data_IF_445680188451
#
_entry.id   IF_445680188451
#
_cell.length_a   1.000
_cell.length_b   1.000
_cell.length_c   1.000
_cell.angle_alpha   90.00
_cell.angle_beta   90.00
_cell.angle_gamma   90.00
#
_symmetry.space_group_name_H-M   'P 1'
#
loop_
_entity.id
_entity.type
_entity.pdbx_description
1 polymer ?
#
# COMPACT_ATOMS: atom_id res chain seq x y z
N UNK A 1 -12.28 -22.24 4.02
CA UNK A 1 -12.35 -20.79 4.84
C UNK A 1 -11.01 -21.04 5.36
N UNK A 2 -9.89 -19.97 4.96
CA UNK A 2 -8.66 -19.55 5.27
C UNK A 2 -8.94 -18.27 5.86
N UNK A 3 -8.51 -18.31 7.49
CA UNK A 3 -7.53 -17.53 8.35
C UNK A 3 -6.63 -17.60 8.60
N UNK A 4 -6.32 -15.81 8.77
CA UNK A 4 -4.97 -16.03 9.80
C UNK A 4 -4.47 -15.07 11.35
N UNK A 5 -4.61 -15.89 12.37
CA UNK A 5 -4.62 -15.02 13.35
C UNK A 5 -3.17 -15.11 14.03
N UNK A 6 -2.33 -14.27 14.23
CA UNK A 6 -1.06 -14.22 14.96
C UNK A 6 -0.31 -13.36 15.63
N UNK A 7 0.48 -13.30 16.53
CA UNK A 7 1.34 -12.24 16.41
C UNK A 7 3.04 -12.54 16.05
N UNK A 8 3.38 -12.01 15.17
CA UNK A 8 4.56 -12.40 14.45
C UNK A 8 5.45 -11.73 15.01
N UNK A 9 6.83 -12.04 15.09
CA UNK A 9 7.76 -11.05 15.57
C UNK A 9 7.88 -9.68 14.64
N UNK A 10 8.13 -8.50 15.04
CA UNK A 10 7.93 -7.40 14.73
C UNK A 10 8.72 -7.01 13.24
N UNK A 11 9.77 -7.36 13.09
CA UNK A 11 10.81 -7.70 11.91
C UNK A 11 10.16 -8.28 10.72
N UNK A 12 9.67 -9.41 11.21
CA UNK A 12 8.89 -10.30 10.31
C UNK A 12 7.54 -9.45 9.28
N UNK A 13 7.07 -8.65 10.25
CA UNK A 13 5.64 -7.91 9.66
C UNK A 13 5.31 -7.56 8.38
N UNK A 14 6.40 -6.79 7.88
CA UNK A 14 6.63 -6.61 6.69
C UNK A 14 6.32 -7.16 5.33
N UNK A 15 7.27 -8.02 5.43
CA UNK A 15 7.57 -9.39 4.64
C UNK A 15 6.58 -10.26 4.60
N UNK A 16 5.93 -10.67 5.57
CA UNK A 16 4.79 -11.53 6.07
C UNK A 16 3.48 -10.79 5.19
N UNK A 17 3.46 -9.68 5.15
CA UNK A 17 2.07 -8.74 4.70
C UNK A 17 2.16 -8.76 2.78
N UNK A 18 3.51 -8.46 2.35
CA UNK A 18 3.46 -8.52 1.52
C UNK A 18 3.53 -9.80 0.51
N UNK A 19 4.13 -11.08 0.98
CA UNK A 19 3.76 -12.35 0.82
C UNK A 19 1.97 -12.58 0.40
N UNK A 20 1.51 -12.26 1.63
CA UNK A 20 0.47 -12.62 1.57
C UNK A 20 -0.59 -11.89 1.04
N UNK A 21 -0.21 -10.31 0.20
CA UNK A 21 -0.98 -9.44 -0.69
C UNK A 21 -0.69 -10.34 -2.07
N UNK A 22 0.68 -10.41 -2.29
CA UNK A 22 1.03 -11.24 -3.75
C UNK A 22 0.66 -12.77 -4.24
N UNK A 23 -0.10 -13.58 -2.75
CA UNK A 23 -0.59 -14.81 -2.61
C UNK A 23 -1.52 -14.94 -2.54
N UNK A 24 -2.19 -14.50 -1.65
CA UNK A 24 -3.68 -15.15 -1.13
C UNK A 24 -4.62 -13.66 -1.15
N UNK A 25 -4.33 -12.50 -0.87
CA UNK A 25 -4.93 -11.82 -0.99
C UNK A 25 -5.91 -11.39 -2.31
N UNK A 26 -5.49 -12.08 -3.33
CA UNK A 26 -5.55 -11.56 -4.77
C UNK A 26 -6.45 -13.08 -5.19
N UNK A 27 -6.30 -14.46 -4.25
CA UNK A 27 -7.08 -15.37 -4.89
C UNK A 27 -7.78 -15.39 -4.14
N UNK A 28 -9.48 -16.03 -4.19
CA UNK A 28 -10.43 -15.94 -3.56
C UNK A 28 -10.75 -16.73 -2.13
N UNK A 29 -8.75 -17.67 -2.06
CA UNK A 29 -8.80 -18.53 -0.77
C UNK A 29 -8.63 -17.76 0.04
N UNK A 30 -8.74 -16.97 0.55
CA UNK A 30 -8.17 -15.80 2.24
C UNK A 30 -9.23 -15.55 2.19
N UNK A 31 -9.86 -15.55 3.24
CA UNK A 31 -11.08 -14.56 3.95
C UNK A 31 -10.80 -13.21 4.99
N UNK A 32 -9.71 -13.95 5.97
CA UNK A 32 -9.71 -12.82 7.12
C UNK A 32 -7.95 -12.98 7.40
N UNK A 33 -7.49 -11.94 7.72
CA UNK A 33 -5.93 -11.45 8.66
C UNK A 33 -6.31 -11.06 9.82
N UNK A 34 -5.58 -11.35 10.87
CA UNK A 34 -5.83 -10.63 12.62
C UNK A 34 -4.37 -10.79 12.99
N UNK A 35 -3.90 -9.34 12.72
CA UNK A 35 -2.12 -8.98 13.55
C UNK A 35 -2.02 -8.32 14.69
N UNK A 36 -1.29 -8.85 15.33
CA UNK A 36 -0.86 -8.08 16.52
C UNK A 36 0.51 -7.53 16.01
N UNK A 37 0.42 -6.23 16.26
CA UNK A 37 1.20 -5.42 15.46
C UNK A 37 1.79 -4.13 16.18
N UNK A 38 2.80 -3.17 16.33
CA UNK A 38 3.24 -2.10 16.68
C UNK A 38 2.47 -0.85 15.82
N UNK A 39 1.56 -0.60 17.20
CA UNK A 39 0.99 0.92 17.41
C UNK A 39 1.13 1.71 15.97
N UNK A 40 2.59 2.11 15.80
CA UNK A 40 3.20 2.88 14.56
C UNK A 40 2.81 2.18 13.29
N UNK A 41 3.42 1.38 13.67
CA UNK A 41 2.70 0.36 11.97
C UNK A 41 1.66 0.40 11.98
N UNK A 42 0.55 0.10 12.94
CA UNK A 42 -0.71 -0.58 12.37
C UNK A 42 -1.30 0.98 11.94
N UNK A 43 -1.04 2.35 12.40
CA UNK A 43 -1.65 3.55 12.01
C UNK A 43 -0.96 3.77 10.60
N UNK A 44 0.27 3.25 10.36
CA UNK A 44 0.58 3.43 8.91
C UNK A 44 -0.06 2.60 8.19
N UNK A 45 -0.32 1.64 8.41
CA UNK A 45 -1.31 0.62 7.30
C UNK A 45 -2.57 0.79 7.43
N UNK A 46 -3.07 1.83 8.08
CA UNK A 46 -4.45 2.36 7.57
C UNK A 46 -4.56 3.91 7.87
N UNK A 47 -3.38 4.14 7.36
CA UNK A 47 -3.45 5.83 6.91
C UNK A 47 -3.77 5.99 5.35
N UNK A 48 -4.98 6.69 5.41
CA UNK A 48 -5.55 7.16 4.51
C UNK A 48 -4.75 8.08 3.19
N UNK A 49 -5.35 8.25 2.00
CA UNK A 49 -4.62 9.39 0.88
C UNK A 49 -4.37 10.90 2.13
N UNK A 50 -2.80 11.24 1.93
CA UNK A 50 -2.79 12.19 2.79
C UNK A 50 -1.64 12.42 3.37
N UNK A 51 -1.36 12.66 4.25
CA UNK A 51 0.09 13.46 5.05
C UNK A 51 0.71 12.61 5.49
N UNK A 52 -0.16 11.29 5.88
CA UNK A 52 0.90 10.05 6.79
C UNK A 52 0.76 9.08 5.70
N UNK A 53 -0.03 8.89 4.52
CA UNK A 53 0.30 7.65 3.59
C UNK A 53 1.83 7.52 3.36
N UNK A 54 2.04 6.21 3.66
CA UNK A 54 3.25 5.64 2.84
C UNK A 54 2.88 4.07 2.05
N UNK A 55 4.35 4.14 1.02
CA UNK A 55 4.41 2.69 0.60
C UNK A 55 3.43 1.38 1.02
N UNK A 56 3.50 1.44 2.32
CA UNK A 56 2.96 0.36 3.04
C UNK A 56 1.64 0.56 2.91
N UNK A 57 1.02 1.58 3.32
CA UNK A 57 -0.42 1.88 3.26
C UNK A 57 -1.03 1.71 2.00
N UNK A 58 -0.29 2.28 0.57
CA UNK A 58 -0.97 2.25 -0.16
C UNK A 58 -0.89 1.02 -1.10
N UNK A 59 0.03 0.03 -0.92
CA UNK A 59 0.26 -1.35 -1.55
C UNK A 59 -0.73 -2.02 -0.58
N UNK A 60 -0.88 -2.46 0.87
CA UNK A 60 -1.62 -2.98 1.70
C UNK A 60 -2.98 -2.62 1.48
N UNK A 61 -3.43 -1.54 1.17
CA UNK A 61 -5.05 -0.93 0.82
C UNK A 61 -5.50 -1.22 -0.59
N UNK A 62 -4.28 -1.72 -1.41
CA UNK A 62 -5.04 -2.30 -2.44
C UNK A 62 -5.55 -3.69 -2.73
N UNK A 63 -4.83 -3.64 -1.78
CA UNK A 63 -5.26 -5.65 -2.24
C UNK A 63 -6.54 -6.19 -0.71
N UNK A 64 -6.45 -5.40 0.20
CA UNK A 64 -7.38 -5.51 1.79
C UNK A 64 -7.55 -4.55 2.08
N UNK A 65 -8.56 -4.12 2.69
CA UNK A 65 -9.45 -3.27 3.82
C UNK A 65 -8.69 -3.50 5.45
N UNK A 66 -8.20 -2.42 5.89
CA UNK A 66 -7.22 -2.46 6.66
C UNK A 66 -7.88 -1.60 8.06
N UNK A 67 -8.16 -2.48 9.30
CA UNK A 67 -8.77 -1.42 10.14
C UNK A 67 -7.97 -2.03 11.35
N UNK A 68 -7.86 -1.03 12.36
CA UNK A 68 -7.76 -0.81 13.98
C UNK A 68 -8.64 -1.35 14.56
N UNK A 69 -8.52 -2.36 14.91
CA UNK A 69 -9.59 -2.62 16.20
C UNK A 69 -9.32 -2.35 17.33
N UNK A 70 -8.23 -2.80 17.81
CA UNK A 70 -7.79 -1.93 18.99
C UNK A 70 -6.36 -1.79 19.53
N UNK A 71 -6.15 -0.98 20.61
CA UNK A 71 -5.18 -0.75 20.91
C UNK A 71 -4.33 -1.80 22.35
N UNK A 72 -3.38 -1.98 22.24
CA UNK A 72 -2.93 -3.26 23.67
C UNK A 72 -1.52 -2.70 24.07
N UNK A 73 -1.89 -2.32 25.51
CA UNK A 73 -1.14 -1.60 26.35
C UNK A 73 0.59 -2.79 26.09
N UNK A 74 1.19 -2.46 26.06
CA UNK A 74 2.77 -3.68 26.60
C UNK A 74 2.53 -3.86 27.75
N UNK A 75 2.18 -3.39 29.06
CA UNK A 75 1.64 -3.98 29.92
C UNK A 75 1.40 -5.10 30.12
N UNK A 76 0.40 -5.71 29.08
CA UNK A 76 -0.18 -6.80 29.00
C UNK A 76 0.64 -7.98 28.28
N UNK A 77 1.87 -8.03 27.90
CA UNK A 77 3.17 -8.71 27.44
C UNK A 77 4.24 -9.25 28.28
N UNK A 78 4.45 -10.56 28.11
CA UNK A 78 5.44 -10.83 29.06
C UNK A 78 6.65 -11.24 28.21
N UNK A 79 7.89 -10.99 28.04
CA UNK A 79 8.25 -9.69 28.24
C UNK A 79 7.83 -8.32 27.61
N UNK A 80 7.56 -7.02 28.41
CA UNK A 80 6.50 -6.21 27.54
C UNK A 80 7.57 -5.59 26.66
N UNK A 81 6.84 -5.83 25.40
CA UNK A 81 8.04 -5.00 24.57
C UNK A 81 8.10 -3.50 24.35
N UNK A 82 9.15 -2.92 23.51
CA UNK A 82 9.67 -1.31 23.61
C UNK A 82 8.34 -0.29 23.20
N UNK A 83 7.06 -0.39 22.80
CA UNK A 83 6.33 -0.11 22.48
C UNK A 83 4.76 -0.73 22.54
N UNK A 84 3.61 0.05 22.62
CA UNK A 84 2.20 -0.42 22.49
C UNK A 84 2.51 -1.08 21.43
N UNK A 85 1.10 -2.02 21.41
CA UNK A 85 0.54 -2.51 20.05
C UNK A 85 -0.75 -2.33 19.71
N UNK A 86 -1.44 -2.75 18.28
CA UNK A 86 -2.33 -2.92 18.06
C UNK A 86 -2.67 -4.23 17.52
N UNK A 87 -4.44 -4.61 17.34
CA UNK A 87 -4.64 -5.61 16.57
C UNK A 87 -5.41 -4.96 15.42
N UNK A 88 -5.16 -5.57 14.38
CA UNK A 88 -4.96 -4.87 13.13
C UNK A 88 -6.07 -6.28 12.28
N UNK A 89 -6.94 -5.58 11.53
CA UNK A 89 -7.90 -6.93 10.76
C UNK A 89 -7.42 -6.41 9.00
N UNK A 90 -7.15 -7.55 8.25
CA UNK A 90 -7.01 -7.13 7.26
C UNK A 90 -7.93 -7.79 6.27
N UNK A 91 -9.22 -7.64 5.48
CA UNK A 91 -10.10 -8.38 4.60
C UNK A 91 -9.75 -8.20 3.17
N UNK A 92 -9.43 -9.12 2.88
CA UNK A 92 -9.23 -9.52 1.12
C UNK A 92 -9.91 -8.56 0.73
N UNK A 93 -9.90 -7.44 -0.76
CA UNK A 93 -10.58 -6.77 -1.41
C UNK A 93 -11.01 -7.49 -3.02
N UNK A 94 -12.09 -8.02 -3.17
CA UNK A 94 -12.21 -8.96 -3.92
C UNK A 94 -12.86 -8.04 -5.01
N UNK A 95 -11.72 -7.26 -5.49
CA UNK A 95 -12.38 -6.29 -6.99
C UNK A 95 -11.44 -6.75 -8.00
N UNK A 96 -12.02 -6.81 -9.01
CA UNK A 96 -11.22 -6.98 -10.30
C UNK A 96 -10.03 -5.73 -10.67
N UNK A 97 -8.70 -5.69 -9.93
CA UNK A 97 -7.69 -4.99 -10.35
C UNK A 97 -7.35 -5.32 -11.68
N UNK A 98 -6.87 -3.45 -12.45
CA UNK A 98 -6.36 -3.48 -13.73
C UNK A 98 -5.23 -4.11 -14.20
N UNK A 99 -4.27 -3.85 -13.18
CA UNK A 99 -3.04 -4.21 -13.33
C UNK A 99 -3.18 -5.44 -12.45
N UNK A 100 -1.68 -6.61 -12.19
CA UNK A 100 -0.88 -7.64 -12.09
C UNK A 100 -0.35 -6.87 -10.04
N UNK A 101 0.04 -7.79 -9.68
CA UNK A 101 0.57 -7.14 -8.21
C UNK A 101 2.26 -6.47 -8.13
N UNK A 102 3.02 -7.12 -9.59
CA UNK A 102 3.87 -6.62 -9.84
C UNK A 102 4.57 -5.37 -10.30
N UNK A 103 3.42 -4.90 -11.61
CA UNK A 103 3.07 -3.82 -11.99
C UNK A 103 2.78 -2.55 -10.70
N UNK A 104 1.57 -3.05 -9.83
CA UNK A 104 1.15 -1.87 -8.89
C UNK A 104 2.54 -1.55 -8.05
N UNK A 105 3.05 -2.55 -7.88
CA UNK A 105 4.67 -2.27 -6.69
C UNK A 105 5.14 -2.24 -7.44
N UNK A 106 5.53 -2.29 -8.59
CA UNK A 106 6.96 -1.55 -9.09
C UNK A 106 6.34 0.02 -9.13
N UNK A 107 5.15 0.50 -9.54
CA UNK A 107 4.69 2.18 -9.38
C UNK A 107 4.69 2.22 -8.29
N UNK A 108 3.91 2.15 -7.30
CA UNK A 108 3.74 2.75 -6.34
C UNK A 108 5.36 2.65 -5.06
N UNK A 109 6.40 1.94 -5.43
CA UNK A 109 7.92 2.17 -5.20
C UNK A 109 8.39 3.25 -5.62
N UNK A 110 8.58 3.33 -7.43
CA UNK A 110 8.45 4.24 -7.83
C UNK A 110 7.84 5.63 -7.68
N UNK A 111 6.74 5.95 -7.41
CA UNK A 111 6.11 7.11 -6.57
C UNK A 111 6.60 7.19 -5.48
N UNK A 112 6.55 6.33 -4.30
CA UNK A 112 6.94 6.78 -2.78
C UNK A 112 7.94 7.17 -2.53
N UNK A 113 8.86 7.15 -3.18
CA UNK A 113 10.47 7.28 -3.47
C UNK A 113 10.53 8.86 -3.04
N UNK A 114 9.48 9.66 -3.67
CA UNK A 114 9.36 10.93 -3.36
C UNK A 114 7.87 11.33 -3.17
N UNK A 115 7.17 10.62 -1.63
CA UNK A 115 5.81 11.09 -1.42
C UNK A 115 5.55 12.54 -1.42
N UNK A 116 6.25 13.64 -1.16
CA UNK A 116 6.27 15.10 -0.78
C UNK A 116 6.12 15.98 -2.36
N UNK A 117 6.64 14.92 -3.21
CA UNK A 117 6.68 15.98 -4.38
C UNK A 117 5.34 15.29 -5.20
N UNK A 118 4.96 16.31 -6.31
CA UNK A 118 3.66 16.07 -6.73
C UNK A 118 4.25 14.87 -8.26
N UNK A 119 2.95 14.29 -8.67
CA UNK A 119 3.31 13.70 -9.79
C UNK A 119 4.01 13.86 -10.52
N UNK A 120 3.58 15.10 -11.60
CA UNK A 120 4.76 15.56 -12.60
C UNK A 120 6.06 15.57 -12.16
N UNK A 121 6.39 16.07 -11.16
CA UNK A 121 7.87 15.95 -10.61
C UNK A 121 8.89 14.35 -10.51
N UNK A 122 7.74 13.29 -10.28
CA UNK A 122 8.15 12.37 -9.83
C UNK A 122 8.35 12.07 -11.62
N UNK A 123 7.45 12.10 -12.59
CA UNK A 123 7.48 11.42 -13.90
C UNK A 123 8.36 12.16 -14.39
N UNK A 124 8.67 13.65 -14.52
CA UNK A 124 9.98 13.91 -14.71
C UNK A 124 10.65 13.42 -14.37
N UNK A 125 11.13 13.35 -13.74
CA UNK A 125 12.85 12.49 -12.51
C UNK A 125 12.91 11.23 -13.18
N UNK A 126 11.44 10.52 -13.23
CA UNK A 126 11.83 8.62 -13.44
C UNK A 126 11.71 8.35 -15.11
N UNK A 127 11.36 9.65 -16.05
CA UNK A 127 11.25 8.66 -17.34
C UNK A 127 11.75 10.04 -18.42
N UNK A 128 12.28 11.21 -17.85
CA UNK A 128 12.93 11.93 -18.48
C UNK A 128 12.38 12.31 -20.08
N UNK A 129 12.98 12.03 -20.96
CA UNK A 129 12.46 12.27 -22.35
C UNK A 129 11.14 11.76 -22.55
N UNK A 130 11.00 10.64 -22.04
CA UNK A 130 9.29 10.21 -22.23
C UNK A 130 8.33 10.75 -21.12
N UNK A 131 8.49 11.15 -20.48
CA UNK A 131 8.04 12.34 -19.73
C UNK A 131 6.43 12.89 -20.27
N UNK A 132 6.92 14.09 -21.12
CA UNK A 132 5.79 15.08 -21.73
C UNK A 132 4.56 14.12 -21.93
N UNK A 133 4.80 12.61 -23.33
CA UNK A 133 3.65 11.38 -23.72
C UNK A 133 3.29 10.88 -22.64
N UNK A 134 3.91 10.70 -21.72
CA UNK A 134 3.36 10.11 -20.21
C UNK A 134 2.38 11.11 -19.18
N UNK A 135 3.07 11.99 -18.85
CA UNK A 135 2.24 13.40 -18.39
C UNK A 135 0.71 13.93 -18.93
N UNK A 136 0.75 14.05 -20.56
CA UNK A 136 -0.22 14.31 -21.61
C UNK A 136 -1.30 12.75 -21.64
N UNK A 137 -0.73 11.53 -21.37
CA UNK A 137 -1.74 10.31 -21.39
C UNK A 137 -2.23 10.36 -19.75
N UNK A 138 -1.14 10.23 -18.49
CA UNK A 138 -2.41 10.67 -17.33
C UNK A 138 -3.11 12.26 -17.15
N UNK A 139 -3.27 13.31 -17.89
CA UNK A 139 -3.83 14.26 -17.88
C UNK A 139 -5.55 13.50 -18.72
N UNK A 140 -5.09 13.06 -19.65
CA UNK A 140 -6.44 12.69 -20.84
C UNK A 140 -6.91 11.37 -19.95
N UNK A 141 -6.30 10.90 -18.79
CA UNK A 141 -7.21 9.74 -18.40
C UNK A 141 -7.36 10.32 -16.50
N UNK A 142 -7.92 11.67 -16.61
CA UNK A 142 -8.26 12.44 -15.63
C UNK A 142 -7.43 12.38 -14.25
N UNK A 143 -6.26 12.31 -14.51
CA UNK A 143 -5.28 12.41 -13.27
C UNK A 143 -4.85 13.53 -13.14
N UNK A 144 -4.77 14.22 -11.91
CA UNK A 144 -3.89 15.54 -11.89
C UNK A 144 -3.06 15.12 -11.20
N UNK A 145 -2.15 15.61 -12.29
CA UNK A 145 -0.42 15.83 -12.32
C UNK A 145 0.16 16.89 -11.54
N UNK A 146 -0.73 17.54 -10.62
CA UNK A 146 -0.17 18.42 -9.64
C UNK A 146 -0.38 17.51 -8.36
N UNK A 147 -1.50 16.99 -7.89
CA UNK A 147 -1.34 16.57 -6.45
C UNK A 147 0.44 15.95 -6.22
N UNK A 148 -0.09 15.54 -4.74
CA UNK A 148 1.08 14.80 -4.25
C UNK A 148 0.96 13.64 -4.12
N UNK A 149 2.00 13.23 -4.45
CA UNK A 149 2.08 11.66 -4.23
C UNK A 149 1.47 10.68 -3.13
N UNK A 150 1.50 11.38 -2.10
CA UNK A 150 1.02 10.58 -0.75
C UNK A 150 -0.81 10.71 -0.61
N UNK A 151 -0.98 11.82 -2.23
CA UNK A 151 -2.69 12.76 -1.90
C UNK A 151 -3.30 10.96 -3.24
N UNK A 152 -2.30 10.63 -3.69
CA UNK A 152 -2.89 9.57 -4.79
C UNK A 152 -3.82 8.62 -4.19
N UNK A 153 -4.96 8.41 -4.16
CA UNK A 153 -5.83 7.40 -4.05
C UNK A 153 -5.32 5.96 -4.69
N UNK A 154 -5.44 4.44 -4.45
CA UNK A 154 -5.35 3.57 -4.81
C UNK A 154 -5.56 3.30 -6.45
N UNK A 155 -7.02 4.05 -6.53
CA UNK A 155 -7.42 3.91 -8.33
C UNK A 155 -6.78 4.65 -8.91
N UNK A 156 -6.38 5.94 -8.48
CA UNK A 156 -5.39 6.88 -9.22
C UNK A 156 -4.08 6.01 -9.35
N UNK A 157 -3.37 5.43 -8.21
CA UNK A 157 -2.27 4.99 -8.86
C UNK A 157 -2.46 3.58 -9.69
N UNK A 158 -3.04 2.76 -9.48
CA UNK A 158 -3.77 1.74 -10.56
C UNK A 158 -3.55 2.70 -11.79
N UNK A 159 -4.68 3.53 -12.18
CA UNK A 159 -4.66 3.74 -13.61
C UNK A 159 -3.18 4.38 -14.03
N UNK A 160 -2.15 4.77 -12.84
CA UNK A 160 -0.53 5.28 -13.00
C UNK A 160 0.03 3.96 -13.58
N UNK A 161 -0.77 2.95 -12.56
CA UNK A 161 0.39 1.48 -13.18
C UNK A 161 -0.04 0.62 -14.15
N UNK A 162 -1.22 0.89 -14.64
CA UNK A 162 -1.67 0.28 -16.69
C UNK A 162 -1.05 1.45 -17.40
N UNK A 163 -0.91 2.80 -17.08
CA UNK A 163 -0.32 3.48 -18.42
C UNK A 163 1.18 3.17 -18.58
N UNK A 164 1.93 3.02 -17.13
CA UNK A 164 3.62 2.95 -16.95
C UNK A 164 3.60 1.39 -16.73
N UNK A 165 3.26 0.33 -17.37
CA UNK A 165 3.45 -0.94 -17.85
C UNK A 165 4.39 -0.79 -19.22
N UNK A 166 3.92 -0.29 -20.04
CA UNK A 166 4.27 0.33 -21.47
C UNK A 166 5.72 0.78 -21.63
N UNK A 167 6.12 1.59 -20.56
CA UNK A 167 7.28 2.59 -19.87
C UNK A 167 8.59 2.20 -19.26
N UNK A 168 8.05 0.67 -18.44
CA UNK A 168 8.83 0.06 -17.59
C UNK A 168 9.44 -1.31 -17.61
N UNK A 169 9.15 -1.80 -19.42
CA UNK A 169 9.63 -2.99 -19.53
C UNK A 169 10.75 -2.81 -19.75
#
# INVERSE_FOLDING_TARGET
>A
MNKIISNPPFHIISPLLFRLARKYFISDTFELCVLIVQLDYAKKMCAPPGEKRSRLSATIQYYADVELLSIVSRKNFFPPPEVDTAIVRLRPRRTKHMVDFSSYERTVRILFNMPNKTLRKVIKKYFKDRSPTILEQLVQRKINVRKHVRELSNMEIEIIADLLKEFLD
#
